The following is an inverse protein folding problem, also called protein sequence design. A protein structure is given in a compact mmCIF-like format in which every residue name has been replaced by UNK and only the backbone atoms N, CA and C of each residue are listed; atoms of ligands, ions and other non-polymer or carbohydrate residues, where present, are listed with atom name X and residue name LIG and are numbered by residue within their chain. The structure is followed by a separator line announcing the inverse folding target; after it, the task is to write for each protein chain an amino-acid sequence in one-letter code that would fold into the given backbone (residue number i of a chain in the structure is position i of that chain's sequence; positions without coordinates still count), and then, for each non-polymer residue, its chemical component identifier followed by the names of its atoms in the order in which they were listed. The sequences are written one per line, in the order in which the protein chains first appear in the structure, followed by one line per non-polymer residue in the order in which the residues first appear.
data_IF_721459764541
#
_entry.id   IF_721459764541
#
_cell.length_a   1.000
_cell.length_b   1.000
_cell.length_c   1.000
_cell.angle_alpha   90.00
_cell.angle_beta   90.00
_cell.angle_gamma   90.00
#
_symmetry.space_group_name_H-M   'P 1'
#
loop_
_entity.id
_entity.type
_entity.pdbx_description
1 polymer ?
#
# COMPACT_ATOMS: atom_id res chain seq x y z
N UNK A 1 20.41 -30.20 13.70
CA UNK A 1 21.11 -29.60 12.88
C UNK A 1 19.55 -29.47 12.50
N UNK A 2 19.23 -27.70 11.99
CA UNK A 2 18.60 -27.06 11.25
C UNK A 2 19.37 -25.74 11.27
N UNK A 3 19.72 -25.70 9.70
CA UNK A 3 20.50 -24.14 9.53
C UNK A 3 19.63 -23.67 9.37
N UNK A 4 19.94 -21.92 10.20
CA UNK A 4 18.68 -20.93 10.34
C UNK A 4 18.98 -20.32 9.11
N UNK A 5 18.19 -20.14 8.24
CA UNK A 5 18.06 -19.50 6.77
C UNK A 5 18.00 -17.93 7.37
N UNK A 6 19.15 -17.40 7.27
CA UNK A 6 19.59 -15.87 7.31
C UNK A 6 18.68 -15.04 6.36
N UNK A 7 17.86 -14.41 6.63
CA UNK A 7 17.51 -12.95 5.66
C UNK A 7 18.46 -12.17 5.62
N UNK A 8 19.02 -11.89 4.56
CA UNK A 8 19.44 -10.53 4.31
C UNK A 8 18.38 -9.60 4.08
N UNK A 9 18.49 -8.73 5.12
CA UNK A 9 17.82 -7.18 4.65
C UNK A 9 18.64 -6.50 4.88
N UNK A 10 18.61 -6.03 3.43
CA UNK A 10 19.40 -4.88 2.59
C UNK A 10 18.90 -3.39 3.39
N UNK A 11 19.64 -3.10 4.08
CA UNK A 11 18.79 -1.34 4.79
C UNK A 11 19.69 -0.61 4.05
N UNK A 12 19.04 0.52 3.50
CA UNK A 12 19.25 1.95 3.53
C UNK A 12 18.13 2.72 4.21
N UNK A 13 18.89 3.48 5.54
CA UNK A 13 18.70 4.05 6.40
C UNK A 13 18.00 3.89 7.86
N UNK A 14 17.80 4.77 8.60
CA UNK A 14 17.71 4.15 10.32
C UNK A 14 16.32 3.56 10.78
N UNK A 15 15.95 2.51 10.73
CA UNK A 15 14.59 1.94 10.86
C UNK A 15 14.93 1.01 12.55
N UNK A 16 14.22 1.20 13.68
CA UNK A 16 14.48 0.45 14.77
C UNK A 16 14.16 -1.24 14.85
N UNK A 17 14.85 -2.37 15.19
CA UNK A 17 15.07 -3.44 15.44
C UNK A 17 14.31 -4.14 14.97
N UNK A 18 13.24 -3.66 16.33
CA UNK A 18 12.01 -4.03 16.77
C UNK A 18 11.18 -4.42 15.32
N UNK A 19 10.90 -3.06 14.29
CA UNK A 19 10.06 -3.36 13.18
C UNK A 19 11.03 -4.11 12.24
N UNK A 20 12.01 -4.14 12.05
CA UNK A 20 12.50 -4.82 11.13
C UNK A 20 12.28 -6.65 11.38
N UNK A 21 12.03 -7.41 12.56
CA UNK A 21 11.16 -8.12 12.64
C UNK A 21 9.74 -8.37 12.40
N UNK A 22 9.50 -7.64 11.76
CA UNK A 22 7.95 -8.07 11.62
C UNK A 22 7.42 -9.20 10.30
N UNK A 23 8.68 -9.58 9.90
CA UNK A 23 8.24 -10.34 8.48
C UNK A 23 9.69 -11.36 8.41
N UNK A 24 9.20 -12.62 8.81
CA UNK A 24 10.01 -13.62 8.35
C UNK A 24 9.76 -14.24 7.25
N UNK A 25 11.06 -15.25 6.96
CA UNK A 25 10.04 -16.14 5.50
C UNK A 25 8.91 -16.67 5.81
N UNK A 26 8.32 -17.35 7.18
CA UNK A 26 7.22 -18.08 7.32
C UNK A 26 5.96 -17.51 7.53
N UNK A 27 6.24 -15.70 7.31
CA UNK A 27 5.41 -14.47 7.18
C UNK A 27 5.29 -14.61 5.72
N UNK A 28 6.28 -14.82 4.90
CA UNK A 28 6.40 -14.70 3.84
C UNK A 28 4.98 -15.87 3.10
N UNK A 29 5.47 -16.85 3.34
CA UNK A 29 4.36 -18.63 2.90
C UNK A 29 3.28 -18.66 3.37
N UNK A 30 2.60 -17.87 4.56
CA UNK A 30 1.90 -17.81 4.88
C UNK A 30 1.12 -16.72 4.56
N UNK A 31 1.44 -15.64 3.70
CA UNK A 31 0.36 -14.73 2.79
C UNK A 31 0.35 -15.53 1.52
N UNK A 32 1.64 -16.27 0.79
CA UNK A 32 1.19 -17.09 -0.39
C UNK A 32 0.41 -17.78 0.32
N UNK A 33 0.28 -18.63 1.09
CA UNK A 33 -1.39 -19.74 1.21
C UNK A 33 -2.48 -19.06 1.13
N UNK A 34 -2.51 -17.73 2.01
CA UNK A 34 -3.75 -17.22 1.99
C UNK A 34 -4.10 -16.22 0.36
N UNK A 35 -3.44 -15.86 -0.80
CA UNK A 35 -4.30 -15.91 -1.68
C UNK A 35 -4.27 -14.28 -1.90
N UNK A 36 -4.61 -13.93 -3.05
CA UNK A 36 -5.12 -12.62 -2.73
C UNK A 36 -6.36 -12.42 -2.33
N UNK A 37 -6.36 -11.24 -1.63
CA UNK A 37 -7.40 -10.58 -0.65
C UNK A 37 -7.99 -9.07 -1.05
N UNK A 38 -8.89 -8.86 -0.39
CA UNK A 38 -8.95 -6.91 -0.20
C UNK A 38 -7.84 -6.27 0.59
N UNK A 39 -6.87 -7.24 1.06
CA UNK A 39 -5.83 -6.19 1.86
C UNK A 39 -4.28 -7.19 1.36
N UNK A 40 -4.24 -7.79 0.10
CA UNK A 40 -2.95 -8.44 0.03
C UNK A 40 -3.11 -8.80 -1.91
N UNK A 41 -2.44 -8.91 -2.52
CA UNK A 41 -2.16 -8.17 -4.18
C UNK A 41 -0.88 -8.58 -4.27
N UNK A 42 -0.90 -9.11 -5.73
CA UNK A 42 0.77 -9.72 -6.22
C UNK A 42 0.92 -9.66 -7.02
N UNK A 43 2.00 -8.73 -7.19
CA UNK A 43 2.47 -8.27 -8.79
C UNK A 43 3.59 -9.02 -9.44
N UNK A 44 3.55 -9.22 -10.76
CA UNK A 44 5.49 -9.23 -10.84
C UNK A 44 6.61 -8.81 -10.31
N UNK A 45 6.03 -7.21 -11.05
CA UNK A 45 7.14 -6.51 -11.07
C UNK A 45 6.29 -5.11 -11.04
N UNK A 46 7.06 -4.05 -11.15
CA UNK A 46 6.62 -2.69 -11.73
C UNK A 46 7.24 -2.00 -12.93
N UNK A 47 6.58 -1.92 -13.55
CA UNK A 47 7.08 -1.84 -15.50
C UNK A 47 7.63 -0.41 -15.31
N UNK A 48 8.89 -0.18 -16.18
CA UNK A 48 9.64 1.04 -15.83
C UNK A 48 8.99 1.84 -16.43
N UNK A 49 8.21 2.02 -17.72
CA UNK A 49 7.48 2.93 -17.93
C UNK A 49 5.81 3.20 -18.08
N UNK A 50 5.49 2.07 -17.68
CA UNK A 50 4.18 1.78 -16.97
C UNK A 50 3.58 1.40 -15.10
N UNK A 51 3.83 2.77 -14.05
CA UNK A 51 3.92 2.11 -13.32
C UNK A 51 2.36 2.58 -12.65
N UNK A 52 1.27 2.69 -13.45
CA UNK A 52 0.01 3.24 -12.61
C UNK A 52 -0.36 1.87 -12.04
N UNK A 53 -0.37 0.85 -12.55
CA UNK A 53 -1.27 -0.14 -11.81
C UNK A 53 -0.36 -0.86 -10.65
N UNK A 54 0.58 -0.27 -10.08
CA UNK A 54 0.81 -0.25 -8.84
C UNK A 54 0.51 0.89 -8.10
N UNK A 55 0.39 1.85 -8.20
CA UNK A 55 0.58 3.12 -7.92
C UNK A 55 -1.67 3.33 -7.37
N UNK A 56 -2.23 2.72 -8.55
CA UNK A 56 -4.00 2.47 -8.22
C UNK A 56 -4.17 1.76 -7.14
N UNK A 57 -3.14 0.81 -7.08
CA UNK A 57 -3.16 -0.15 -6.07
C UNK A 57 -3.07 0.69 -4.31
N UNK A 58 -1.50 1.15 -4.52
CA UNK A 58 -1.59 2.19 -3.72
C UNK A 58 -2.35 3.27 -3.10
N UNK A 59 -2.91 4.13 -3.81
CA UNK A 59 -4.26 4.76 -3.46
C UNK A 59 -5.42 4.18 -2.73
N UNK A 60 -5.70 2.77 -3.81
CA UNK A 60 -6.78 2.11 -3.53
C UNK A 60 -7.02 1.87 -2.07
N UNK A 61 -5.11 0.85 -1.39
CA UNK A 61 -5.21 0.53 -0.28
C UNK A 61 -5.52 1.88 0.83
N UNK A 62 -4.07 2.50 0.38
CA UNK A 62 -4.24 4.20 1.84
C UNK A 62 -5.90 4.64 1.94
N UNK A 63 -6.87 4.71 0.66
CA UNK A 63 -8.17 4.75 0.95
C UNK A 63 -9.00 3.73 1.15
N UNK A 64 -8.45 2.62 1.70
CA UNK A 64 -9.54 1.39 2.45
C UNK A 64 -8.64 0.96 3.69
N UNK A 65 -8.90 -0.25 3.73
CA UNK A 65 -8.69 -0.68 4.95
C UNK A 65 -6.98 -0.71 5.42
N UNK A 66 -5.95 -0.55 4.16
CA UNK A 66 -4.64 -0.48 3.91
C UNK A 66 -4.45 -1.91 3.87
N UNK A 67 -3.49 -2.19 3.14
CA UNK A 67 -3.15 -4.04 2.88
C UNK A 67 -1.27 -3.72 2.50
N UNK A 68 -1.22 -4.98 1.04
CA UNK A 68 0.60 -5.00 1.12
C UNK A 68 0.11 -5.86 -0.05
N UNK A 69 1.06 -4.66 -1.19
CA UNK A 69 1.38 -5.45 -2.62
C UNK A 69 3.06 -6.97 -2.12
N UNK A 70 3.14 -7.93 -2.90
CA UNK A 70 3.76 -8.68 -3.03
C UNK A 70 4.46 -8.37 -4.23
N UNK A 71 5.57 -7.45 -4.71
CA UNK A 71 6.36 -7.86 -5.36
C UNK A 71 7.37 -8.88 -5.99
N UNK A 72 7.42 -9.58 -7.13
CA UNK A 72 7.87 -10.60 -7.42
C UNK A 72 6.89 -12.13 -7.00
N UNK A 73 5.66 -11.84 -7.43
CA UNK A 73 4.93 -13.04 -7.38
C UNK A 73 3.92 -13.11 -8.44
N UNK A 74 3.45 -14.12 -9.14
CA UNK A 74 2.48 -13.51 -10.40
C UNK A 74 1.15 -14.11 -9.28
N UNK A 75 0.02 -14.21 -10.31
CA UNK A 75 -1.15 -14.19 -10.33
C UNK A 75 -1.86 -15.63 -9.69
N UNK A 76 -0.66 -16.77 -9.99
CA UNK A 76 -0.44 -18.48 -9.43
C UNK A 76 0.18 -18.57 -8.19
N UNK A 77 0.38 -17.44 -7.08
CA UNK A 77 0.88 -17.09 -6.29
C UNK A 77 2.29 -17.90 -6.26
N UNK A 78 2.60 -17.88 -7.55
CA UNK A 78 4.33 -18.74 -7.78
C UNK A 78 5.39 -17.37 -7.19
N UNK A 79 6.34 -17.42 -6.69
CA UNK A 79 7.56 -16.81 -6.48
C UNK A 79 7.98 -16.36 -7.67
N UNK A 80 8.52 -15.38 -8.33
CA UNK A 80 9.14 -15.36 -9.47
C UNK A 80 10.75 -14.99 -9.53
N UNK A 81 10.71 -13.71 -8.46
CA UNK A 81 11.59 -12.78 -7.69
C UNK A 81 11.96 -11.81 -9.01
N UNK A 82 12.42 -10.63 -7.91
CA UNK A 82 12.77 -9.41 -9.08
C UNK A 82 14.47 -9.47 -8.71
N UNK A 83 14.51 -9.28 -10.38
CA UNK A 83 16.23 -8.45 -10.52
C UNK A 83 16.80 -7.87 -9.47
N UNK A 84 15.99 -7.02 -9.36
CA UNK A 84 16.93 -5.70 -8.32
C UNK A 84 15.99 -5.04 -6.98
N UNK A 85 16.67 -5.03 -6.24
CA UNK A 85 15.93 -4.03 -5.20
C UNK A 85 15.08 -2.66 -5.50
N UNK A 86 14.18 -2.30 -5.38
CA UNK A 86 13.34 -1.71 -5.66
C UNK A 86 12.00 -0.45 -4.52
N UNK A 87 13.22 -0.64 -3.77
CA UNK A 87 12.75 -0.13 -2.28
C UNK A 87 13.01 1.81 -3.03
N UNK A 88 14.00 2.14 -3.52
CA UNK A 88 14.19 3.44 -3.37
C UNK A 88 13.06 3.75 -5.12
N UNK A 89 12.78 3.33 -5.72
CA UNK A 89 12.24 3.77 -6.72
C UNK A 89 10.35 3.63 -6.75
N UNK A 90 10.26 2.60 -5.75
CA UNK A 90 8.76 2.49 -4.79
C UNK A 90 8.40 3.93 -4.01
N UNK A 91 9.66 4.30 -3.39
CA UNK A 91 9.42 5.20 -2.64
C UNK A 91 9.21 7.05 -3.21
N UNK A 92 10.24 6.64 -4.31
CA UNK A 92 10.21 8.04 -5.47
C UNK A 92 8.97 7.70 -6.41
N UNK A 93 8.26 6.73 -6.72
CA UNK A 93 6.89 6.82 -7.36
C UNK A 93 5.91 7.36 -6.62
N UNK A 94 5.71 6.83 -5.67
CA UNK A 94 4.56 7.03 -4.53
C UNK A 94 4.66 7.88 -4.27
N UNK A 95 5.74 8.99 -3.96
CA UNK A 95 6.02 10.49 -3.41
C UNK A 95 5.55 11.23 -4.25
N UNK A 96 6.60 11.16 -5.45
CA UNK A 96 5.85 12.03 -7.00
C UNK A 96 4.51 11.97 -7.58
N UNK A 97 3.67 10.24 -6.91
CA UNK A 97 2.27 10.47 -7.99
C UNK A 97 0.84 10.60 -7.06
N UNK A 98 0.99 10.42 -5.54
CA UNK A 98 0.22 10.05 -4.83
C UNK A 98 0.16 11.17 -4.10
N UNK A 99 -0.85 11.48 -3.69
CA UNK A 99 -1.34 13.15 -2.76
C UNK A 99 -2.70 13.26 -1.94
N UNK A 100 -2.50 13.56 -0.95
CA UNK A 100 -1.13 13.40 0.00
C UNK A 100 -0.44 12.63 0.20
N UNK A 101 0.68 12.73 0.61
CA UNK A 101 1.76 11.68 0.57
C UNK A 101 1.44 10.44 1.71
N UNK A 102 1.92 9.64 1.32
CA UNK A 102 1.79 8.53 2.25
C UNK A 102 2.90 7.89 2.21
N UNK A 103 3.24 7.45 3.10
CA UNK A 103 4.16 6.70 4.25
C UNK A 103 4.62 4.96 3.88
N UNK A 104 5.17 4.23 2.87
CA UNK A 104 4.72 3.24 3.06
C UNK A 104 6.23 2.46 3.73
N UNK A 105 5.72 1.35 4.06
CA UNK A 105 6.59 0.35 4.63
C UNK A 105 7.22 -0.88 3.90
N UNK A 106 8.90 -0.71 3.42
CA UNK A 106 9.09 -1.51 2.08
C UNK A 106 10.34 -2.67 2.86
N UNK A 107 10.16 -3.96 2.67
CA UNK A 107 10.40 -5.05 3.46
C UNK A 107 11.10 -5.82 2.15
N UNK A 108 12.22 -6.45 2.07
CA UNK A 108 12.66 -7.34 1.45
C UNK A 108 13.22 -8.53 1.65
N UNK A 109 12.42 -9.34 1.37
CA UNK A 109 12.90 -11.18 1.66
C UNK A 109 13.48 -11.72 0.15
N UNK A 110 14.00 -12.93 0.80
CA UNK A 110 14.89 -13.48 0.01
C UNK A 110 13.74 -14.95 0.67
N UNK A 111 13.29 -15.77 -0.46
CA UNK A 111 13.40 -17.17 -0.57
C UNK A 111 13.78 -18.20 -2.15
N UNK A 112 14.68 -18.70 -1.32
CA UNK A 112 14.82 -20.08 -2.37
C UNK A 112 16.00 -19.17 -3.72
N UNK A 113 16.25 -18.10 -3.20
CA UNK A 113 17.20 -17.09 -3.71
C UNK A 113 16.67 -16.26 -4.95
N UNK A 114 15.08 -15.97 -4.44
CA UNK A 114 14.13 -15.19 -5.50
C UNK A 114 14.18 -14.01 -4.58
N UNK A 115 13.99 -13.17 -5.18
CA UNK A 115 14.16 -11.75 -4.67
C UNK A 115 12.30 -11.36 -4.02
N UNK A 116 12.00 -11.08 -2.98
CA UNK A 116 10.31 -10.44 -3.18
C UNK A 116 10.08 -8.98 -2.29
N UNK A 117 9.94 -8.46 -2.82
CA UNK A 117 9.48 -6.56 -2.11
C UNK A 117 7.64 -6.79 -1.70
N UNK A 118 7.76 -6.81 -0.30
CA UNK A 118 6.72 -6.69 0.63
C UNK A 118 6.36 -5.18 0.85
N UNK A 119 5.68 -4.42 0.33
CA UNK A 119 5.02 -2.93 0.43
C UNK A 119 3.55 -2.61 1.36
N UNK A 120 3.82 -2.45 2.42
CA UNK A 120 3.21 -2.34 3.02
C UNK A 120 2.23 -0.89 3.41
N UNK A 121 1.34 -1.01 2.97
CA UNK A 121 0.44 -0.03 2.08
C UNK A 121 -0.54 0.43 3.63
N UNK A 122 -0.84 1.89 5.19
CA UNK A 122 -1.22 1.51 5.85
C UNK A 122 -2.69 2.28 5.34
N UNK A 123 -3.71 1.88 5.92
CA UNK A 123 -5.19 2.77 5.89
C UNK A 123 -4.30 4.22 6.21
N UNK A 124 -4.41 5.38 4.91
CA UNK A 124 -4.54 6.46 5.35
C UNK A 124 -5.42 7.23 5.98
N UNK A 125 -5.40 8.54 6.55
CA UNK A 125 -5.64 9.27 7.33
C UNK A 125 -6.52 10.67 7.29
N UNK A 126 -5.87 11.29 5.87
CA UNK A 126 -6.19 12.39 5.07
C UNK A 126 -6.93 12.04 3.66
N UNK A 127 -8.16 10.94 3.66
CA UNK A 127 -8.83 10.40 2.51
C UNK A 127 -9.36 11.99 1.71
N UNK A 128 -9.13 11.89 0.64
CA UNK A 128 -8.67 10.92 -0.30
C UNK A 128 -7.32 11.09 -0.87
N UNK A 129 -6.79 9.92 -0.58
CA UNK A 129 -4.89 9.70 -1.58
C UNK A 129 -5.07 9.23 -2.88
N UNK A 130 -4.87 10.41 -3.75
CA UNK A 130 -5.49 10.83 -5.23
C UNK A 130 -4.01 10.25 -6.01
N UNK A 131 -4.08 9.52 -6.93
CA UNK A 131 -3.34 9.45 -8.01
C UNK A 131 -3.36 10.40 -8.93
N UNK A 132 -2.28 11.34 -9.16
CA UNK A 132 -1.71 12.51 -9.78
C UNK A 132 -2.04 12.13 -11.17
N UNK A 133 -3.26 13.12 -12.01
CA UNK A 133 -3.54 12.84 -13.44
C UNK A 133 -4.66 11.45 -13.77
N UNK A 134 -5.04 10.70 -12.55
CA UNK A 134 -6.13 9.73 -12.57
C UNK A 134 -6.86 9.52 -11.29
N UNK A 135 -6.98 10.23 -10.52
CA UNK A 135 -8.05 10.51 -9.34
C UNK A 135 -7.63 9.78 -8.33
N UNK A 136 -8.73 9.68 -7.38
CA UNK A 136 -8.17 8.79 -6.36
C UNK A 136 -9.28 7.10 -6.70
N UNK A 137 -8.49 5.66 -6.24
CA UNK A 137 -8.70 4.89 -6.17
C UNK A 137 -9.21 3.90 -4.93
N UNK A 138 -9.56 2.61 -4.69
CA UNK A 138 -10.66 2.38 -3.62
C UNK A 138 -10.71 0.86 -3.75
N UNK A 139 -10.42 -0.05 -3.16
CA UNK A 139 -10.71 -1.33 -3.10
C UNK A 139 -11.74 -1.37 -3.08
N UNK A 140 -12.43 -2.58 -3.76
CA UNK A 140 -13.99 -2.96 -4.04
C UNK A 140 -13.23 -4.83 -4.04
N UNK A 141 -13.49 -5.71 -2.88
CA UNK A 141 -13.10 -7.11 -3.02
C UNK A 141 -11.67 -6.66 -2.87
N UNK A 142 -10.88 -7.74 -4.16
CA UNK A 142 -9.17 -8.09 -4.61
C UNK A 142 -9.10 -7.08 -5.84
N UNK A 143 -9.79 -6.02 -5.96
CA UNK A 143 -9.90 -5.16 -7.17
C UNK A 143 -9.72 -3.55 -6.90
N UNK A 144 -8.86 -2.94 -7.64
CA UNK A 144 -9.09 -1.68 -7.32
C UNK A 144 -10.14 -0.67 -8.18
N UNK A 145 -10.90 0.27 -7.53
CA UNK A 145 -11.88 1.03 -8.36
C UNK A 145 -11.90 2.50 -8.44
N UNK A 146 -12.09 3.19 -9.71
CA UNK A 146 -11.76 4.68 -9.06
C UNK A 146 -13.21 5.11 -8.31
N UNK A 147 -13.25 6.25 -7.87
CA UNK A 147 -14.35 6.81 -6.63
C UNK A 147 -15.01 7.08 -7.49
N UNK A 148 -16.63 6.65 -7.05
CA UNK A 148 -17.99 7.31 -7.42
C UNK A 148 -18.23 8.42 -6.66
N UNK A 149 -18.84 8.98 -6.96
CA UNK A 149 -19.55 10.25 -6.38
C UNK A 149 -20.02 10.24 -5.38
N UNK A 150 -20.78 8.97 -4.77
CA UNK A 150 -20.89 8.78 -3.43
C UNK A 150 -19.70 8.72 -2.25
N UNK A 151 -18.59 8.10 -2.85
CA UNK A 151 -17.64 7.92 -2.13
C UNK A 151 -16.77 9.65 -1.69
N UNK A 152 -17.11 10.29 -2.82
CA UNK A 152 -16.60 11.50 -2.20
C UNK A 152 -17.68 12.40 -1.23
N UNK A 153 -19.15 12.13 -1.38
CA UNK A 153 -20.01 12.71 -0.30
C UNK A 153 -19.46 11.81 1.08
N UNK A 154 -19.18 10.83 0.98
CA UNK A 154 -19.03 10.34 2.69
C UNK A 154 -17.49 10.84 2.88
N UNK A 155 -16.41 11.53 2.36
CA UNK A 155 -15.86 12.37 2.80
C UNK A 155 -15.49 13.85 2.77
N UNK A 156 -17.10 14.31 2.57
CA UNK A 156 -17.01 15.78 3.05
C UNK A 156 -17.30 15.84 4.50
N UNK A 157 -16.67 16.37 5.50
CA UNK A 157 -17.16 16.86 6.63
C UNK A 157 -18.55 16.94 6.68
N UNK A 158 -19.54 16.57 7.66
CA UNK A 158 -20.81 16.93 8.08
C UNK A 158 -20.75 18.05 8.77
N UNK A 159 -20.93 19.11 8.23
CA UNK A 159 -21.05 20.34 8.84
C UNK A 159 -22.69 20.65 9.59
N UNK A 160 -22.02 20.44 10.99
CA UNK A 160 -23.37 20.36 11.65
C UNK A 160 -23.31 22.11 11.65
N UNK A 161 -24.74 22.64 11.01
CA UNK A 161 -24.96 24.19 10.92
C UNK A 161 -25.72 24.45 12.67
N UNK A 162 -24.28 25.01 13.46
CA UNK A 162 -24.84 25.19 14.76
C UNK A 162 -25.44 26.54 13.86
N UNK A 163 -26.62 26.94 14.26
CA UNK A 163 -27.52 28.02 14.28
C UNK A 163 -27.06 28.24 15.32
N UNK A 164 -26.49 29.66 15.40
CA UNK A 164 -25.82 30.26 16.51
C UNK A 164 -27.76 31.20 17.38
N UNK A 165 -27.46 31.38 18.43
CA UNK A 165 -28.63 32.01 19.14
C UNK A 165 -29.54 33.14 18.16
N UNK A 166 -30.43 32.96 17.63
CA UNK A 166 -31.01 34.19 17.25
C UNK A 166 -30.75 35.46 17.55
N UNK A 167 -30.45 35.98 16.76
CA UNK A 167 -30.18 37.67 16.55
C UNK A 167 -31.63 38.02 16.36
N UNK A 168 -32.68 37.38 16.79
CA UNK A 168 -33.74 38.51 17.06
C UNK A 168 -33.61 39.75 17.97
N UNK A 169 -33.40 40.56 17.45
CA UNK A 169 -32.93 41.91 18.51
C UNK A 169 -34.11 42.32 19.67
N UNK A 170 -33.49 43.08 20.52
CA UNK A 170 -34.38 43.77 21.41
C UNK A 170 -33.57 45.07 21.28
N UNK A 171 -34.02 45.78 21.23
CA UNK A 171 -34.13 47.38 21.22
C UNK A 171 -33.53 47.90 22.08
#
# INVERSE_FOLDING_TARGET
DQELDYVTVDFQSKIPNWIIRKYSVQNLESLLDMGESPKLEYKLKIPRGAPEEFLESVSAFANTEGGKILLGVDDNANVVGLEKNQTKRIEDLVSAHIEPEISVIITNVVIDEKKVTIVDIPEGSDKPYILKNRGPYKRVGGTDKVFSRLDYEKLKPIYIEVTGPDDSGYY
#
